data_IF_237433305687
#
_entry.id   IF_237433305687
#
_cell.length_a   1.000
_cell.length_b   1.000
_cell.length_c   1.000
_cell.angle_alpha   90.00
_cell.angle_beta   90.00
_cell.angle_gamma   90.00
#
_symmetry.space_group_name_H-M   'P 1'
#
loop_
_entity.id
_entity.type
_entity.pdbx_description
1 polymer ?
#
# COMPACT_ATOMS: atom_id res chain seq x y z
N UNK A 1 15.21 12.63 -15.91
CA UNK A 1 15.22 13.94 -15.70
C UNK A 1 13.94 14.11 -14.99
N UNK A 2 12.39 14.00 -15.15
CA UNK A 2 11.28 14.44 -14.90
C UNK A 2 10.99 13.71 -13.54
N UNK A 3 11.78 12.34 -13.39
CA UNK A 3 11.12 11.37 -12.52
C UNK A 3 11.93 12.41 -10.63
N UNK A 4 13.26 12.81 -11.08
CA UNK A 4 14.03 13.66 -10.09
C UNK A 4 13.08 14.64 -9.58
N UNK A 5 12.47 15.90 -10.81
CA UNK A 5 11.70 16.78 -10.10
C UNK A 5 10.57 16.79 -9.73
N UNK A 6 9.62 15.88 -10.18
CA UNK A 6 8.37 15.52 -9.33
C UNK A 6 8.79 14.74 -8.08
N UNK A 7 9.80 13.97 -7.92
CA UNK A 7 9.99 13.51 -6.05
C UNK A 7 10.82 14.40 -5.27
N UNK A 8 10.82 15.16 -5.63
CA UNK A 8 11.40 16.94 -5.05
C UNK A 8 10.56 17.81 -4.83
N UNK A 9 9.63 18.01 -5.20
CA UNK A 9 8.84 18.87 -5.84
C UNK A 9 7.41 17.73 -4.50
N UNK A 10 7.01 16.98 -4.50
CA UNK A 10 6.60 15.91 -3.29
C UNK A 10 7.13 16.47 -2.20
N UNK A 11 8.48 16.43 -2.02
CA UNK A 11 9.29 16.26 -0.73
C UNK A 11 9.03 18.03 0.14
N UNK A 12 9.37 19.25 -1.08
CA UNK A 12 9.33 20.16 -0.81
C UNK A 12 7.41 20.52 -0.45
N UNK A 13 6.30 19.86 -1.30
CA UNK A 13 5.16 20.09 -0.34
C UNK A 13 4.93 19.47 0.44
N UNK A 14 5.21 18.41 0.92
CA UNK A 14 5.02 17.24 2.07
C UNK A 14 5.94 17.39 3.62
N UNK A 15 6.94 18.49 3.61
CA UNK A 15 7.91 18.81 4.33
C UNK A 15 6.99 19.70 5.27
N UNK A 16 6.42 20.97 5.25
CA UNK A 16 5.62 21.55 6.17
C UNK A 16 4.48 20.47 6.46
N UNK A 17 4.00 19.37 6.35
CA UNK A 17 3.13 18.72 7.30
C UNK A 17 2.98 18.52 8.60
N UNK A 18 2.51 18.95 9.21
CA UNK A 18 1.99 18.05 10.59
C UNK A 18 1.83 16.71 10.57
N UNK A 19 2.07 16.04 12.27
CA UNK A 19 1.96 14.56 12.24
C UNK A 19 0.87 14.47 12.33
N UNK A 20 -0.78 15.61 12.57
CA UNK A 20 -2.37 15.11 12.16
C UNK A 20 -1.82 14.62 10.60
N UNK A 21 -1.58 15.54 9.73
CA UNK A 21 -1.83 14.96 8.53
C UNK A 21 -0.75 13.24 8.20
N UNK A 22 0.37 13.24 8.52
CA UNK A 22 0.93 11.96 8.60
C UNK A 22 0.00 10.59 9.12
N UNK A 23 -0.70 11.22 10.59
CA UNK A 23 -1.80 10.30 11.34
C UNK A 23 -2.79 9.94 10.42
N UNK A 24 -3.05 10.57 9.07
CA UNK A 24 -4.41 10.32 8.20
C UNK A 24 -3.98 9.81 7.24
N UNK A 25 -2.93 9.29 7.07
CA UNK A 25 -2.30 8.75 5.88
C UNK A 25 -2.39 7.50 6.27
N UNK A 26 -3.03 6.49 4.65
CA UNK A 26 -3.26 4.85 4.98
C UNK A 26 -1.76 4.81 3.76
N UNK A 27 -1.10 4.08 4.10
CA UNK A 27 -0.30 3.39 2.73
C UNK A 27 -0.63 2.15 2.59
N UNK A 28 -0.82 2.21 1.34
CA UNK A 28 -0.76 0.63 0.47
C UNK A 28 0.24 0.08 -0.66
N UNK A 29 0.31 -1.05 -0.41
CA UNK A 29 1.48 -1.64 -1.50
C UNK A 29 0.57 -3.08 -2.01
N UNK A 30 1.32 -3.22 -2.68
CA UNK A 30 1.60 -4.91 -3.21
C UNK A 30 3.10 -5.67 -3.16
N UNK A 31 3.22 -6.82 -2.69
CA UNK A 31 4.60 -7.21 -2.78
C UNK A 31 4.06 -8.66 -2.91
N UNK A 32 5.60 -9.25 -3.51
CA UNK A 32 5.80 -9.97 -4.37
C UNK A 32 6.52 -11.32 -3.03
N UNK A 33 5.61 -12.60 -2.48
CA UNK A 33 6.33 -13.26 -1.10
C UNK A 33 7.12 -14.35 -1.74
N UNK A 34 8.61 -14.92 -1.90
CA UNK A 34 9.00 -15.78 -2.21
C UNK A 34 8.90 -17.05 -1.49
N UNK A 35 8.07 -18.09 -1.47
CA UNK A 35 7.69 -19.06 -0.70
C UNK A 35 8.84 -20.15 -0.42
N UNK A 36 10.10 -20.34 -1.51
CA UNK A 36 10.88 -20.60 -1.17
C UNK A 36 12.45 -19.22 -1.33
N UNK A 37 13.46 -19.69 -0.43
CA UNK A 37 14.21 -18.62 -0.74
C UNK A 37 15.45 -18.24 -1.67
N UNK A 38 15.34 -19.44 -2.65
CA UNK A 38 15.80 -19.17 -3.99
C UNK A 38 15.49 -18.14 -5.41
N UNK A 39 15.99 -17.33 -5.53
CA UNK A 39 14.93 -16.55 -6.46
C UNK A 39 15.45 -17.05 -8.25
N UNK A 40 15.53 -17.72 -8.47
CA UNK A 40 16.34 -18.25 -9.88
C UNK A 40 15.87 -19.76 -10.33
N UNK A 41 14.92 -20.85 -9.31
CA UNK A 41 14.87 -21.91 -9.74
C UNK A 41 13.30 -22.34 -9.77
N UNK A 42 12.51 -21.17 -10.18
CA UNK A 42 11.01 -21.60 -10.64
C UNK A 42 9.74 -21.52 -9.56
N UNK A 43 10.49 -21.09 -8.33
CA UNK A 43 10.11 -21.06 -6.54
C UNK A 43 8.90 -20.48 -7.23
N UNK A 44 7.86 -20.97 -6.53
CA UNK A 44 6.07 -20.62 -5.87
C UNK A 44 6.14 -19.47 -5.57
N UNK A 45 5.49 -18.51 -5.52
CA UNK A 45 5.12 -16.79 -5.21
C UNK A 45 4.02 -16.82 -4.85
N UNK A 46 3.60 -16.11 -3.85
CA UNK A 46 2.48 -15.47 -3.76
C UNK A 46 2.55 -14.02 -3.55
N UNK A 47 1.68 -13.25 -4.34
CA UNK A 47 1.36 -11.95 -4.23
C UNK A 47 -0.06 -11.32 -3.38
N UNK A 48 0.81 -10.25 -2.32
CA UNK A 48 -0.35 -9.89 -1.11
C UNK A 48 -0.50 -8.69 -1.12
N UNK A 49 -1.69 -8.12 -0.79
CA UNK A 49 -1.50 -6.49 -0.61
C UNK A 49 -1.84 -6.47 0.73
N UNK A 50 -1.15 -5.54 1.23
CA UNK A 50 -1.48 -4.83 2.75
C UNK A 50 -1.35 -2.82 2.87
N UNK A 51 -2.29 -2.46 4.04
CA UNK A 51 -2.08 -1.49 4.07
C UNK A 51 -1.93 -1.23 5.54
N UNK A 52 -1.05 0.34 5.88
CA UNK A 52 -0.91 0.61 7.24
C UNK A 52 -0.93 1.67 7.59
N UNK A 53 -1.58 2.37 8.32
CA UNK A 53 -1.21 3.67 9.12
C UNK A 53 -0.46 4.06 10.20
N UNK A 54 -0.23 5.41 10.73
CA UNK A 54 0.27 5.45 11.93
C UNK A 54 -0.39 4.81 13.47
N UNK A 55 -2.41 4.79 12.87
CA UNK A 55 -2.57 3.87 14.28
C UNK A 55 -2.26 2.17 14.57
N UNK A 56 -1.68 1.70 12.92
CA UNK A 56 -1.23 -0.03 12.75
C UNK A 56 -1.43 0.02 11.46
N UNK A 57 -1.59 -2.07 11.76
CA UNK A 57 -1.63 -2.43 10.33
C UNK A 57 -2.93 -2.46 9.91
N UNK A 58 -3.47 -2.15 8.70
CA UNK A 58 -4.87 -2.78 8.32
C UNK A 58 -5.43 -4.11 8.18
N UNK A 59 -6.22 -4.33 6.94
CA UNK A 59 -6.14 -5.36 6.58
C UNK A 59 -5.00 -6.24 5.42
N UNK A 60 -4.98 -7.14 5.04
CA UNK A 60 -3.97 -7.62 4.12
C UNK A 60 -4.88 -9.17 3.78
N UNK A 61 -4.39 -9.16 2.08
CA UNK A 61 -5.44 -10.14 1.09
C UNK A 61 -4.38 -11.15 0.44
N UNK A 62 -4.61 -12.05 0.47
CA UNK A 62 -4.29 -12.44 -0.91
C UNK A 62 -4.73 -12.60 -2.10
N UNK A 63 -3.29 -12.51 -3.29
CA UNK A 63 -3.98 -11.79 -4.69
C UNK A 63 -3.38 -13.59 -5.75
N UNK A 64 -4.60 -14.05 -6.42
CA UNK A 64 -4.56 -15.18 -6.84
C UNK A 64 -4.06 -14.97 -7.96
N UNK A 65 -2.83 -15.35 -8.73
CA UNK A 65 -2.36 -15.01 -10.10
C UNK A 65 -1.77 -13.64 -9.91
N UNK A 66 -1.68 -12.78 -11.25
CA UNK A 66 -1.42 -11.55 -11.43
C UNK A 66 -2.78 -10.75 -11.18
N UNK A 67 -1.98 -9.52 -10.10
CA UNK A 67 -2.74 -8.62 -9.95
C UNK A 67 -3.79 -7.97 -11.85
N UNK A 68 -4.85 -7.59 -11.92
CA UNK A 68 -5.66 -6.46 -12.68
C UNK A 68 -6.14 -5.39 -12.08
N UNK A 69 -6.67 -4.72 -13.18
CA UNK A 69 -7.50 -3.31 -12.68
C UNK A 69 -8.64 -4.08 -11.87
N UNK A 70 -9.39 -4.60 -11.99
CA UNK A 70 -10.73 -5.23 -11.53
C UNK A 70 -10.20 -5.74 -10.08
N UNK A 71 -9.54 -6.64 -10.09
CA UNK A 71 -8.86 -7.26 -8.68
C UNK A 71 -8.52 -5.96 -7.85
N UNK A 72 -7.54 -5.25 -8.56
CA UNK A 72 -7.16 -4.02 -7.33
C UNK A 72 -8.19 -2.98 -6.61
N UNK A 73 -9.48 -2.61 -7.91
CA UNK A 73 -11.09 -2.13 -7.44
C UNK A 73 -11.60 -2.82 -6.58
N UNK A 74 -11.22 -4.45 -6.37
CA UNK A 74 -12.50 -4.74 -5.36
C UNK A 74 -11.45 -5.04 -4.05
N UNK A 75 -10.01 -4.87 -4.05
CA UNK A 75 -9.38 -5.21 -3.16
C UNK A 75 -9.53 -3.77 -2.24
N UNK A 76 -9.49 -2.37 -3.00
CA UNK A 76 -9.14 -1.41 -2.44
C UNK A 76 -10.76 -1.20 -1.49
N UNK A 77 -12.22 -1.99 -2.08
CA UNK A 77 -13.31 -1.58 -1.48
C UNK A 77 -13.56 -2.87 -0.35
N UNK A 78 -12.87 -3.95 -0.66
CA UNK A 78 -13.22 -5.46 0.36
C UNK A 78 -12.34 -5.14 1.75
N UNK A 79 -10.95 -4.22 1.58
CA UNK A 79 -10.08 -4.38 2.75
C UNK A 79 -9.41 -2.49 2.94
N UNK A 80 -9.39 -1.41 2.29
CA UNK A 80 -8.70 -0.62 2.09
C UNK A 80 -10.04 0.09 2.60
N UNK A 81 -10.95 0.02 2.57
CA UNK A 81 -12.22 0.94 2.77
C UNK A 81 -12.04 0.93 4.44
N UNK A 82 -12.23 -0.91 4.91
CA UNK A 82 -12.61 -0.60 6.30
C UNK A 82 -11.43 -0.97 6.88
N UNK A 83 -10.19 -0.81 6.35
CA UNK A 83 -9.70 -0.82 7.15
C UNK A 83 -9.02 0.35 7.94
N UNK A 84 -9.62 1.29 7.01
CA UNK A 84 -9.51 2.88 7.34
C UNK A 84 -10.44 3.23 8.24
N UNK A 85 -11.49 2.50 8.31
CA UNK A 85 -12.56 2.47 9.14
C UNK A 85 -12.08 2.12 10.70
N UNK A 86 -11.71 0.96 10.58
CA UNK A 86 -11.25 0.21 11.86
C UNK A 86 -10.31 1.40 12.56
N UNK A 87 -9.37 1.98 12.08
CA UNK A 87 -8.32 2.41 12.13
C UNK A 87 -8.40 3.93 12.53
N UNK A 88 -9.70 4.33 12.47
CA UNK A 88 -10.56 5.33 12.77
C UNK A 88 -10.09 6.79 12.21
N UNK A 89 -9.60 6.99 11.33
CA UNK A 89 -8.55 7.46 10.15
C UNK A 89 -10.02 7.95 9.14
N UNK A 90 -9.45 9.22 8.71
CA UNK A 90 -10.33 10.05 7.57
C UNK A 90 -9.11 9.90 6.13
N UNK A 91 -9.87 9.24 5.22
CA UNK A 91 -8.13 9.03 4.30
C UNK A 91 -7.91 10.26 3.57
N UNK A 92 -6.54 10.49 4.21
CA UNK A 92 -5.22 11.43 2.94
C UNK A 92 -5.21 10.65 1.70
N UNK A 93 -5.56 10.34 0.68
CA UNK A 93 -4.90 10.13 -0.74
C UNK A 93 -3.93 10.75 -1.21
#
# INVERSE_FOLDING_TARGET
MMQKKARKQFAEDKQTKDMDYWNRVLLSDETKINLFGTVKLGGESVMVFGCMSAAGTGEFQFIKGTMNVNMYCDILKQSMIPSLQKLGRRAVF
#
